data_IF_780038963666
#
_entry.id   IF_780038963666
#
_cell.length_a   1.000
_cell.length_b   1.000
_cell.length_c   1.000
_cell.angle_alpha   90.00
_cell.angle_beta   90.00
_cell.angle_gamma   90.00
#
_symmetry.space_group_name_H-M   'P 1'
#
loop_
_entity.id
_entity.type
_entity.pdbx_description
1 polymer ?
#
# COMPACT_ATOMS: atom_id res chain seq x y z
N UNK A 1 8.22 24.69 16.74
CA UNK A 1 7.55 25.23 17.41
C UNK A 1 6.01 25.59 17.15
N UNK A 2 5.26 25.55 17.71
CA UNK A 2 3.69 25.65 17.49
C UNK A 2 3.27 27.27 17.20
N UNK A 3 1.73 27.17 16.50
CA UNK A 3 1.35 28.40 16.55
C UNK A 3 1.43 29.48 17.11
N UNK A 4 1.49 29.18 18.69
CA UNK A 4 1.45 29.67 20.09
C UNK A 4 2.99 30.77 19.98
N UNK A 5 4.09 30.18 19.51
CA UNK A 5 5.42 29.81 19.49
C UNK A 5 6.31 29.40 20.73
N UNK A 6 5.28 28.46 20.96
CA UNK A 6 5.83 27.43 21.83
C UNK A 6 6.82 26.31 21.09
N UNK A 7 8.51 26.20 21.85
CA UNK A 7 9.21 25.52 21.34
C UNK A 7 9.03 24.05 22.20
N UNK A 8 9.39 23.30 21.30
CA UNK A 8 9.30 21.63 21.55
C UNK A 8 10.22 20.77 21.38
N UNK A 9 11.38 20.44 22.57
CA UNK A 9 12.58 19.79 22.80
C UNK A 9 12.30 18.55 22.77
N UNK A 10 12.89 17.37 21.92
CA UNK A 10 13.01 16.40 22.14
C UNK A 10 14.09 15.72 23.41
N UNK A 11 13.42 15.81 24.24
CA UNK A 11 14.90 15.39 25.57
C UNK A 11 15.27 14.07 25.79
N UNK A 12 15.83 13.04 25.23
CA UNK A 12 15.91 11.77 25.19
C UNK A 12 15.77 10.98 26.99
N UNK A 13 16.48 12.10 27.66
CA UNK A 13 16.66 11.29 29.02
C UNK A 13 15.68 11.79 30.16
N UNK A 14 14.67 13.35 29.35
CA UNK A 14 13.69 13.94 30.40
C UNK A 14 11.97 13.94 29.62
N UNK A 15 12.30 13.13 28.41
CA UNK A 15 11.17 13.40 27.66
C UNK A 15 10.72 14.67 27.17
N UNK A 16 9.66 14.52 26.39
CA UNK A 16 9.30 16.05 25.52
C UNK A 16 9.45 17.45 26.69
N UNK A 17 9.79 18.08 26.29
CA UNK A 17 10.02 19.73 26.80
C UNK A 17 9.35 20.05 25.68
N UNK A 18 8.12 21.48 26.75
CA UNK A 18 7.73 22.29 26.43
C UNK A 18 8.27 24.06 26.77
N UNK A 19 8.43 24.90 25.99
CA UNK A 19 9.39 25.75 26.61
C UNK A 19 8.15 26.92 25.84
N UNK A 20 7.42 27.78 26.88
CA UNK A 20 6.20 28.56 26.48
C UNK A 20 7.36 29.77 25.84
N UNK A 21 6.68 30.53 25.09
CA UNK A 21 6.89 31.86 25.04
C UNK A 21 7.81 32.79 25.74
N UNK A 22 7.35 32.54 26.85
CA UNK A 22 7.31 33.22 28.18
C UNK A 22 8.97 32.70 28.72
N UNK A 23 9.42 31.83 28.57
CA UNK A 23 10.45 30.76 28.37
C UNK A 23 10.02 29.78 29.84
N UNK A 24 8.36 29.48 29.88
CA UNK A 24 8.11 28.62 31.18
C UNK A 24 8.83 27.10 30.74
N UNK A 25 9.36 26.21 31.14
CA UNK A 25 9.87 24.56 30.66
C UNK A 25 8.76 24.08 31.21
N UNK A 26 8.21 23.16 30.89
CA UNK A 26 7.39 22.35 30.74
C UNK A 26 7.42 20.86 30.62
N UNK A 27 7.38 19.83 31.52
CA UNK A 27 7.39 18.45 30.93
C UNK A 27 6.18 17.45 30.12
N UNK A 28 6.15 17.11 29.02
CA UNK A 28 5.21 16.07 28.61
C UNK A 28 5.66 14.76 29.13
N UNK A 29 5.14 14.13 29.68
CA UNK A 29 5.44 12.76 29.90
C UNK A 29 4.90 11.85 28.22
N UNK A 30 5.79 11.20 27.40
CA UNK A 30 5.39 10.34 26.64
C UNK A 30 5.40 8.86 26.35
N UNK A 31 6.24 8.13 27.46
CA UNK A 31 6.19 7.17 27.94
C UNK A 31 7.36 6.33 27.10
N UNK A 32 7.89 7.41 25.99
CA UNK A 32 9.20 6.95 25.11
C UNK A 32 10.08 7.90 25.13
N UNK A 33 11.52 7.40 25.20
CA UNK A 33 12.66 8.42 24.26
C UNK A 33 12.58 9.06 23.44
N UNK A 34 12.03 10.53 23.51
CA UNK A 34 11.83 11.12 22.23
C UNK A 34 13.39 11.32 21.47
N UNK A 35 13.19 11.22 20.24
CA UNK A 35 14.52 11.53 19.44
C UNK A 35 14.60 12.29 18.49
N UNK A 36 12.97 12.84 17.97
CA UNK A 36 12.66 13.90 17.22
C UNK A 36 11.48 14.60 17.49
N UNK A 37 11.01 15.65 17.29
CA UNK A 37 9.51 15.82 17.11
C UNK A 37 9.54 17.29 16.75
N UNK A 38 8.44 16.92 15.61
CA UNK A 38 7.53 17.78 14.90
C UNK A 38 6.25 18.30 15.42
N UNK A 39 5.50 19.54 15.10
CA UNK A 39 4.15 19.80 15.63
C UNK A 39 3.65 20.51 14.46
N UNK A 40 2.41 19.76 13.82
CA UNK A 40 1.13 20.05 13.15
C UNK A 40 0.34 20.97 13.94
N UNK A 41 -0.18 22.17 13.09
CA UNK A 41 -1.32 22.90 13.84
C UNK A 41 -2.33 22.10 13.68
N UNK A 42 -3.59 22.34 14.81
CA UNK A 42 -4.73 21.38 14.52
C UNK A 42 -6.02 22.69 15.33
N UNK A 43 -7.14 22.22 14.64
CA UNK A 43 -8.38 23.05 15.19
C UNK A 43 -8.22 22.38 16.75
N UNK A 44 -8.09 21.40 16.93
CA UNK A 44 -8.27 20.61 18.24
C UNK A 44 -6.98 21.05 19.60
N UNK A 45 -6.01 21.96 19.59
CA UNK A 45 -4.95 21.79 19.64
C UNK A 45 -3.86 21.80 18.92
N UNK A 46 -2.34 21.81 19.38
CA UNK A 46 -1.20 21.43 18.44
C UNK A 46 -1.34 19.88 18.71
N UNK A 47 -1.04 19.17 17.58
CA UNK A 47 -0.79 17.65 17.20
C UNK A 47 0.91 17.30 17.17
N UNK A 48 1.35 16.92 17.80
CA UNK A 48 2.38 16.57 18.31
C UNK A 48 2.79 15.12 17.69
N UNK A 49 3.90 14.79 16.68
CA UNK A 49 4.52 13.97 16.24
C UNK A 49 5.91 13.37 17.00
N UNK A 50 6.18 12.71 17.61
CA UNK A 50 7.25 12.22 18.44
C UNK A 50 7.82 11.00 17.89
N UNK A 51 9.13 11.18 17.01
CA UNK A 51 9.76 9.81 16.87
C UNK A 51 10.74 9.51 17.92
N UNK A 52 10.71 8.25 18.22
CA UNK A 52 11.79 7.82 19.17
C UNK A 52 12.06 6.09 18.46
N UNK A 53 13.21 5.41 19.31
CA UNK A 53 13.80 4.13 18.85
C UNK A 53 12.26 2.91 18.94
N UNK A 54 11.36 2.93 20.03
CA UNK A 54 10.38 2.34 19.58
C UNK A 54 9.41 2.95 18.88
N UNK A 55 9.25 3.75 17.62
CA UNK A 55 8.33 3.99 16.64
C UNK A 55 7.80 5.58 17.03
N UNK A 56 6.89 5.73 16.26
CA UNK A 56 6.32 7.50 16.54
C UNK A 56 4.96 7.48 17.44
N UNK A 57 5.19 8.35 18.52
CA UNK A 57 4.38 9.40 19.41
C UNK A 57 3.55 10.21 19.12
N UNK A 58 2.24 9.89 18.49
CA UNK A 58 1.32 11.52 18.17
C UNK A 58 0.36 11.54 19.36
N UNK A 59 0.98 12.78 19.55
CA UNK A 59 -0.57 13.31 21.12
C UNK A 59 -0.89 14.46 20.87
N UNK A 60 -2.11 14.00 20.84
CA UNK A 60 -3.19 15.70 20.66
C UNK A 60 -3.88 15.84 21.92
N UNK A 61 -4.13 16.76 22.25
CA UNK A 61 -4.37 17.00 24.40
C UNK A 61 -4.54 15.85 25.21
N UNK A 62 -4.99 15.41 25.70
CA UNK A 62 -4.96 14.56 26.99
C UNK A 62 -4.66 12.96 25.82
N UNK A 63 -5.22 12.63 24.30
CA UNK A 63 -4.67 11.34 23.14
C UNK A 63 -3.66 11.78 22.90
N UNK A 64 -3.45 10.05 22.99
CA UNK A 64 -1.80 9.86 22.95
C UNK A 64 -1.92 8.45 22.18
N UNK A 65 -1.85 8.38 20.64
CA UNK A 65 -1.41 7.26 19.59
C UNK A 65 -0.21 6.79 19.65
N UNK A 66 0.32 5.51 19.71
CA UNK A 66 1.55 5.06 19.54
C UNK A 66 1.22 3.61 18.29
N UNK A 67 2.23 4.43 17.19
CA UNK A 67 2.65 3.79 15.98
C UNK A 67 3.82 2.49 16.53
N UNK A 68 3.82 1.67 16.76
CA UNK A 68 4.96 0.53 17.21
C UNK A 68 5.73 0.17 15.98
N UNK A 69 6.71 0.22 15.96
CA UNK A 69 7.53 -0.35 14.86
C UNK A 69 8.19 -2.32 15.00
N UNK A 70 6.95 -3.05 15.85
CA UNK A 70 7.54 -4.22 15.87
C UNK A 70 5.99 -5.30 15.22
N UNK A 71 6.52 -6.08 14.02
CA UNK A 71 6.21 -7.01 13.65
C UNK A 71 6.27 -7.83 15.08
N UNK A 72 5.44 -8.88 15.89
CA UNK A 72 5.21 -9.77 17.11
C UNK A 72 6.20 -10.62 15.91
N UNK A 73 7.09 -11.12 16.56
CA UNK A 73 7.73 -12.60 16.19
C UNK A 73 7.09 -13.10 16.71
N UNK A 74 6.04 -14.36 16.36
CA UNK A 74 5.71 -14.74 16.83
C UNK A 74 6.60 -16.82 17.17
N UNK A 75 6.44 -17.31 18.24
CA UNK A 75 6.68 -18.70 17.97
C UNK A 75 6.06 -20.24 18.70
N UNK A 76 5.77 -20.39 17.51
CA UNK A 76 5.40 -21.61 17.97
C UNK A 76 5.53 -22.72 17.35
N UNK A 77 5.51 -23.61 18.13
CA UNK A 77 6.67 -25.17 18.38
C UNK A 77 8.32 -24.73 18.39
N UNK A 78 8.91 -23.97 18.73
CA UNK A 78 10.34 -23.83 18.06
C UNK A 78 10.58 -23.39 16.86
N UNK A 79 9.46 -22.89 16.03
CA UNK A 79 9.76 -22.34 14.63
C UNK A 79 9.45 -21.08 15.32
N UNK A 80 10.20 -20.23 14.40
CA UNK A 80 10.14 -18.91 14.60
C UNK A 80 9.02 -18.53 12.82
N UNK A 81 8.21 -17.56 13.40
CA UNK A 81 7.03 -16.93 12.50
C UNK A 81 7.32 -15.67 12.01
N UNK A 82 7.61 -14.70 11.04
CA UNK A 82 7.55 -13.57 10.46
C UNK A 82 6.25 -13.17 10.71
N UNK A 83 5.97 -12.14 11.89
CA UNK A 83 4.97 -11.56 11.82
C UNK A 83 5.10 -10.80 10.85
N UNK A 84 3.84 -10.30 9.72
CA UNK A 84 4.25 -9.28 8.66
C UNK A 84 4.27 -7.78 9.14
N UNK A 85 3.86 -7.41 10.08
CA UNK A 85 4.23 -6.17 10.66
C UNK A 85 5.62 -5.08 9.45
N UNK A 86 5.61 -4.59 8.24
CA UNK A 86 6.36 -3.88 8.24
C UNK A 86 6.61 -3.06 9.08
N UNK A 87 7.75 -2.86 9.81
CA UNK A 87 7.51 -1.59 11.13
C UNK A 87 8.00 -0.24 10.32
N UNK A 88 7.12 0.89 11.09
CA UNK A 88 7.77 2.19 10.65
C UNK A 88 8.70 2.66 10.91
N UNK A 89 10.15 1.63 10.63
CA UNK A 89 11.52 1.48 10.80
C UNK A 89 12.03 2.30 11.95
N UNK A 90 13.12 2.94 12.48
CA UNK A 90 13.55 3.33 13.56
C UNK A 90 13.75 4.54 13.23
N UNK A 91 12.34 5.13 13.23
CA UNK A 91 11.89 6.95 13.39
C UNK A 91 12.78 7.79 14.12
N UNK A 92 13.65 8.42 13.52
CA UNK A 92 14.69 9.32 13.95
C UNK A 92 14.29 11.64 13.93
N UNK A 93 14.63 11.89 12.77
CA UNK A 93 14.37 13.23 12.53
C UNK A 93 13.02 12.84 12.12
N UNK A 94 12.40 13.89 12.34
CA UNK A 94 10.40 14.22 12.13
C UNK A 94 10.23 15.63 11.33
N UNK A 95 9.34 15.61 10.62
CA UNK A 95 8.55 16.35 10.15
C UNK A 95 7.49 16.88 9.69
N UNK A 96 6.51 17.64 9.67
CA UNK A 96 4.93 17.36 9.39
C UNK A 96 4.79 18.55 7.90
N UNK A 97 4.16 17.58 7.27
CA UNK A 97 3.43 18.31 6.24
C UNK A 97 2.08 18.93 6.02
N UNK A 98 1.31 18.21 7.30
CA UNK A 98 0.14 19.35 7.63
C UNK A 98 -0.46 18.38 9.20
N UNK A 99 -1.26 18.26 9.38
CA UNK A 99 -2.14 17.73 10.81
C UNK A 99 -2.02 16.49 10.62
N UNK A 100 -2.40 15.63 9.11
CA UNK A 100 -2.56 14.26 9.19
C UNK A 100 -1.42 13.78 8.50
N UNK A 101 0.15 14.16 8.63
CA UNK A 101 0.95 13.80 7.12
C UNK A 101 2.07 14.10 7.93
N UNK A 102 3.16 13.51 8.27
CA UNK A 102 4.18 13.42 8.50
C UNK A 102 5.60 12.48 7.87
N UNK A 103 6.66 13.40 7.99
CA UNK A 103 7.67 12.84 7.15
C UNK A 103 8.92 12.57 8.25
N UNK A 104 9.70 11.41 8.35
CA UNK A 104 10.46 11.38 8.97
C UNK A 104 11.78 10.51 8.28
N UNK A 105 12.73 10.44 8.88
CA UNK A 105 14.02 9.73 8.70
C UNK A 105 14.22 8.39 9.30
N UNK A 106 14.63 7.33 8.54
CA UNK A 106 15.27 5.88 9.09
C UNK A 106 16.42 5.68 9.02
N UNK A 107 17.30 6.36 10.13
CA UNK A 107 18.96 5.98 9.82
C UNK A 107 19.33 4.33 9.54
N UNK A 108 18.11 3.62 10.18
CA UNK A 108 19.09 2.02 10.28
C UNK A 108 18.48 1.48 8.79
N UNK A 109 17.53 2.20 7.81
CA UNK A 109 17.54 1.07 6.60
C UNK A 109 17.85 2.37 5.88
N UNK A 110 18.62 3.72 6.01
CA UNK A 110 19.29 4.35 5.28
C UNK A 110 17.79 4.99 3.96
N UNK A 111 16.70 5.09 4.79
CA UNK A 111 15.70 5.41 4.35
C UNK A 111 14.83 7.14 4.55
N UNK A 112 13.95 7.61 4.18
CA UNK A 112 12.74 8.69 4.48
C UNK A 112 11.51 8.44 4.05
N UNK A 113 10.83 8.52 5.12
CA UNK A 113 9.77 7.94 4.58
C UNK A 113 8.54 8.88 5.52
N UNK A 114 7.50 8.70 4.79
CA UNK A 114 5.86 9.48 4.86
C UNK A 114 5.03 8.49 5.36
N UNK A 115 4.32 9.27 6.52
CA UNK A 115 3.20 8.29 7.34
C UNK A 115 2.13 9.50 7.54
N UNK A 116 1.06 8.71 7.30
CA UNK A 116 -0.63 9.49 7.48
C UNK A 116 -1.09 8.32 8.35
N UNK A 117 -1.06 9.79 9.56
CA UNK A 117 -1.21 9.14 11.07
C UNK A 117 -2.82 8.72 10.86
N UNK A 118 -3.94 8.84 10.67
CA UNK A 118 -5.24 7.97 10.28
C UNK A 118 -5.28 6.81 9.92
N UNK A 119 -4.02 6.54 8.63
CA UNK A 119 -4.54 5.04 7.99
C UNK A 119 -3.13 4.11 8.22
N UNK A 120 -2.33 4.60 9.04
CA UNK A 120 -0.94 4.17 9.82
C UNK A 120 -0.06 3.77 9.06
N UNK A 121 -0.19 4.22 7.52
CA UNK A 121 0.56 3.75 6.56
C UNK A 121 2.21 4.47 6.16
N UNK A 122 3.18 3.90 6.13
CA UNK A 122 4.40 4.09 5.78
C UNK A 122 4.57 3.82 4.32
N UNK A 123 5.43 4.97 3.93
CA UNK A 123 5.58 4.90 2.68
C UNK A 123 7.18 5.72 2.43
N UNK A 124 7.74 4.45 1.94
CA UNK A 124 9.52 5.24 1.67
C UNK A 124 9.23 6.43 0.21
N UNK A 125 9.79 7.44 0.43
CA UNK A 125 9.78 8.67 -0.56
C UNK A 125 11.20 9.43 -0.78
N UNK A 126 12.54 8.45 -0.21
CA UNK A 126 13.54 8.90 -0.43
C UNK A 126 14.20 7.04 0.12
N UNK A 127 15.32 6.54 -0.98
CA UNK A 127 16.13 5.70 -0.40
C UNK A 127 15.43 4.17 -0.70
N UNK A 128 15.81 3.19 -0.42
CA UNK A 128 15.33 1.94 -0.75
C UNK A 128 15.50 1.01 0.38
N UNK A 129 14.90 -0.50 0.81
CA UNK A 129 14.85 -1.31 1.79
C UNK A 129 15.77 -2.47 0.76
N UNK A 130 16.49 -3.65 1.26
CA UNK A 130 17.02 -4.49 0.86
C UNK A 130 16.31 -5.78 1.45
N UNK A 131 15.40 -6.67 0.89
CA UNK A 131 15.23 -8.18 1.75
C UNK A 131 16.05 -9.46 1.70
N UNK A 132 17.33 -8.91 2.41
CA UNK A 132 18.55 -9.85 2.68
C UNK A 132 18.65 -9.58 4.26
N UNK A 133 17.80 -9.53 5.06
CA UNK A 133 18.35 -9.19 6.57
C UNK A 133 19.34 -8.54 6.97
N UNK A 134 20.03 -7.98 5.87
CA UNK A 134 20.82 -6.78 6.19
C UNK A 134 20.61 -5.10 6.69
N UNK A 135 19.77 -5.50 6.27
CA UNK A 135 18.64 -3.70 6.21
C UNK A 135 19.46 -2.91 5.89
N UNK A 136 20.74 -2.56 5.77
CA UNK A 136 21.60 -1.69 5.04
C UNK A 136 21.89 -1.32 2.79
N UNK A 137 21.31 -0.62 3.01
CA UNK A 137 21.07 0.30 1.55
C UNK A 137 22.18 1.20 1.49
N UNK A 138 22.81 1.36 2.51
CA UNK A 138 23.92 2.61 2.51
C UNK A 138 24.75 3.24 1.02
N UNK A 139 24.39 3.93 0.83
CA UNK A 139 25.37 5.12 -0.48
C UNK A 139 24.54 5.96 -0.78
N UNK A 140 25.31 6.71 -2.43
CA UNK A 140 25.11 7.82 -2.40
C UNK A 140 24.45 7.98 -3.79
N UNK A 141 23.43 7.97 -4.07
CA UNK A 141 22.78 8.40 -5.51
C UNK A 141 21.73 8.96 -5.30
N UNK A 142 21.59 9.92 -6.82
CA UNK A 142 20.19 10.17 -6.76
C UNK A 142 19.70 10.04 -7.98
N UNK A 143 18.21 10.51 -7.81
CA UNK A 143 17.39 9.65 -8.99
C UNK A 143 15.66 10.03 -7.72
N UNK A 144 14.83 8.79 -8.87
CA UNK A 144 13.63 8.24 -8.07
C UNK A 144 13.84 8.50 -6.84
N UNK A 145 12.18 8.54 -5.92
CA UNK A 145 12.48 7.36 -4.77
C UNK A 145 12.85 6.13 -4.66
N UNK A 146 12.88 5.64 -5.87
CA UNK A 146 12.80 4.40 -5.74
C UNK A 146 14.64 3.69 -6.19
N UNK A 147 14.98 5.05 -7.14
CA UNK A 147 16.32 4.64 -7.45
C UNK A 147 17.46 5.25 -6.34
N UNK A 148 17.21 6.31 -5.89
CA UNK A 148 17.86 7.21 -4.69
C UNK A 148 18.35 6.17 -3.44
N UNK A 149 19.76 6.48 -2.99
CA UNK A 149 20.31 6.33 -2.12
C UNK A 149 20.96 7.20 -1.22
N UNK A 150 20.70 6.68 0.48
CA UNK A 150 21.40 7.75 1.27
C UNK A 150 21.86 6.99 1.96
N UNK A 151 22.87 7.84 3.05
CA UNK A 151 23.69 7.05 4.16
C UNK A 151 23.31 7.56 5.60
N UNK A 152 22.55 6.96 6.67
CA UNK A 152 22.13 7.46 7.46
C UNK A 152 21.41 8.85 7.85
N UNK A 153 20.53 9.20 7.18
CA UNK A 153 20.13 10.08 6.87
C UNK A 153 19.06 10.59 8.50
N UNK A 154 19.44 11.88 9.31
CA UNK A 154 18.79 12.15 10.03
C UNK A 154 18.29 13.80 10.21
N UNK A 155 18.60 14.68 10.28
CA UNK A 155 17.66 15.85 10.13
C UNK A 155 16.41 15.79 8.75
N UNK A 156 15.59 16.41 8.88
CA UNK A 156 14.96 16.46 8.09
C UNK A 156 13.61 18.22 8.57
N UNK A 157 13.22 18.48 7.27
CA UNK A 157 12.66 19.78 6.95
C UNK A 157 11.69 20.22 5.96
N UNK A 158 10.76 20.80 6.28
CA UNK A 158 10.02 20.75 4.69
C UNK A 158 9.91 22.05 4.38
N UNK A 159 10.08 22.80 3.18
CA UNK A 159 10.67 23.84 2.50
C UNK A 159 8.85 24.88 2.19
N UNK A 160 9.37 25.99 1.76
CA UNK A 160 8.26 26.43 1.84
C UNK A 160 7.13 25.90 0.85
N UNK A 161 7.70 25.39 -0.42
CA UNK A 161 7.49 24.69 -1.63
C UNK A 161 6.71 23.33 -1.19
N UNK A 162 6.90 22.74 0.04
CA UNK A 162 6.61 21.24 0.39
C UNK A 162 7.39 20.34 -0.40
N UNK A 163 8.36 20.51 -0.24
CA UNK A 163 9.42 19.70 -0.47
C UNK A 163 10.35 19.38 0.38
N UNK A 164 10.35 17.93 0.64
CA UNK A 164 11.56 17.41 2.05
C UNK A 164 13.23 17.88 1.96
N UNK A 165 13.72 18.46 2.93
CA UNK A 165 14.81 18.78 3.03
C UNK A 165 15.47 18.03 3.98
N UNK A 166 16.47 17.02 3.51
CA UNK A 166 17.05 15.92 4.65
C UNK A 166 18.64 15.82 4.41
N UNK A 167 19.17 16.09 6.06
CA UNK A 167 20.66 15.83 6.17
C UNK A 167 20.82 14.19 5.93
N UNK A 168 21.61 14.07 4.75
CA UNK A 168 21.94 13.20 4.66
C UNK A 168 23.68 12.62 5.22
N UNK A 169 23.36 12.08 6.69
CA UNK A 169 24.55 12.58 7.63
C UNK A 169 25.89 11.64 7.37
N UNK A 170 25.51 10.40 6.90
CA UNK A 170 26.42 9.77 6.59
C UNK A 170 27.27 10.05 5.37
N UNK A 171 26.92 10.43 4.31
CA UNK A 171 27.09 11.03 3.08
C UNK A 171 27.40 12.25 3.20
N UNK A 172 27.51 13.45 4.30
CA UNK A 172 27.73 14.51 4.79
C UNK A 172 27.15 15.76 3.37
N UNK A 173 25.82 15.51 3.66
CA UNK A 173 25.37 16.00 2.39
C UNK A 173 24.10 16.71 2.76
N UNK A 174 23.16 17.92 2.06
CA UNK A 174 21.87 18.25 2.67
C UNK A 174 21.11 17.94 0.94
N UNK A 175 19.89 17.06 1.07
CA UNK A 175 19.47 16.57 0.26
C UNK A 175 18.02 16.92 0.05
N UNK A 176 17.69 17.10 -1.17
CA UNK A 176 15.99 18.03 -1.42
C UNK A 176 15.32 16.54 -2.12
N UNK A 177 14.17 16.23 -1.56
CA UNK A 177 13.09 15.41 -1.78
C UNK A 177 12.42 16.57 -2.51
N UNK A 178 11.63 16.46 -4.04
CA UNK A 178 10.52 17.01 -4.66
C UNK A 178 8.99 16.98 -3.92
N UNK A 179 8.12 18.04 -3.79
CA UNK A 179 6.95 17.71 -2.93
C UNK A 179 6.27 16.53 -3.47
N UNK A 180 5.85 15.85 -2.31
CA UNK A 180 5.19 14.53 -2.21
C UNK A 180 3.73 14.48 -2.56
N UNK A 181 3.10 13.98 -3.96
CA UNK A 181 2.33 13.18 -3.86
C UNK A 181 1.63 12.70 -2.78
N UNK A 182 0.32 13.26 -2.17
CA UNK A 182 -0.21 12.77 -1.43
C UNK A 182 -1.46 11.72 -2.38
N UNK A 183 -0.56 10.37 -1.66
CA UNK A 183 -1.73 8.74 -2.33
C UNK A 183 -3.00 8.72 -1.14
N UNK A 184 -3.91 8.68 -1.90
CA UNK A 184 -4.94 8.60 -0.45
C UNK A 184 -5.47 7.04 -1.05
N UNK A 185 -6.14 6.02 -0.19
CA UNK A 185 -6.40 4.91 -0.20
C UNK A 185 -8.10 5.15 -0.33
N UNK A 186 -9.05 5.07 -1.55
CA UNK A 186 -10.35 5.43 -1.12
C UNK A 186 -10.83 4.07 -0.63
N UNK A 187 -11.38 4.44 0.64
CA UNK A 187 -12.38 3.73 1.37
C UNK A 187 -13.67 3.79 1.06
N UNK A 188 -14.53 2.48 0.52
CA UNK A 188 -15.73 2.56 -0.11
C UNK A 188 -17.05 2.60 1.17
N UNK A 189 -16.98 4.11 1.71
CA UNK A 189 -17.78 4.75 1.77
C UNK A 189 -18.26 6.09 1.41
N UNK A 190 -19.38 5.59 0.94
CA UNK A 190 -19.85 6.91 0.12
C UNK A 190 -19.62 8.74 0.27
N UNK A 191 -19.02 8.56 1.51
CA UNK A 191 -18.76 9.97 2.32
C UNK A 191 -17.66 10.24 1.68
N UNK A 192 -16.71 9.94 1.54
CA UNK A 192 -14.94 10.16 1.15
C UNK A 192 -14.51 9.57 -0.95
N UNK A 193 -14.92 10.23 -1.46
CA UNK A 193 -14.48 10.08 -3.27
C UNK A 193 -13.02 10.75 -2.96
N UNK A 194 -12.30 10.14 -4.00
CA UNK A 194 -11.07 11.02 -4.12
C UNK A 194 -11.18 12.00 -4.66
N UNK A 195 -10.75 13.18 -3.61
CA UNK A 195 -10.21 14.61 -4.65
C UNK A 195 -8.90 14.49 -5.13
N UNK A 196 -8.94 13.86 -6.56
CA UNK A 196 -8.08 13.98 -7.73
C UNK A 196 -7.43 15.63 -8.04
N UNK A 197 -6.22 15.58 -7.81
CA UNK A 197 -5.96 17.09 -8.50
C UNK A 197 -5.44 16.54 -9.90
N UNK A 198 -6.49 16.69 -10.48
CA UNK A 198 -6.81 16.40 -12.37
C UNK A 198 -5.90 17.06 -12.61
N UNK A 199 -4.64 16.44 -12.84
CA UNK A 199 -3.74 17.03 -14.13
C UNK A 199 -4.18 16.43 -15.17
N UNK A 200 -4.23 16.90 -16.26
CA UNK A 200 -4.61 16.56 -17.48
C UNK A 200 -3.44 15.60 -18.13
N UNK A 201 -2.47 15.23 -17.88
CA UNK A 201 -1.16 14.71 -17.78
C UNK A 201 -1.07 13.32 -16.85
N UNK A 202 -2.25 13.01 -15.74
CA UNK A 202 -2.37 11.99 -15.65
C UNK A 202 -2.95 10.55 -15.81
N UNK A 203 -2.72 9.67 -15.86
CA UNK A 203 -3.96 8.52 -16.45
C UNK A 203 -3.92 8.10 -14.66
N UNK A 204 -5.37 8.12 -14.43
CA UNK A 204 -5.70 7.85 -13.54
C UNK A 204 -6.29 6.00 -13.34
N UNK A 205 -5.94 5.18 -12.90
CA UNK A 205 -6.05 4.03 -12.69
C UNK A 205 -7.07 3.57 -11.38
N UNK A 206 -8.41 3.11 -11.65
CA UNK A 206 -8.65 2.57 -10.52
C UNK A 206 -8.60 0.91 -10.32
N UNK A 207 -8.14 1.14 -8.88
CA UNK A 207 -7.78 -0.73 -8.85
C UNK A 207 -8.14 -1.22 -7.53
N UNK A 208 -9.01 -1.95 -7.81
CA UNK A 208 -10.30 -2.93 -6.49
C UNK A 208 -10.09 -4.27 -6.51
N UNK A 209 -9.89 -4.56 -5.35
CA UNK A 209 -10.32 -5.77 -4.67
C UNK A 209 -9.15 -5.58 -3.71
N UNK A 210 -8.36 -6.63 -3.50
CA UNK A 210 -7.65 -7.41 -2.32
C UNK A 210 -6.18 -6.09 -3.22
N UNK A 211 -5.73 -5.21 -2.97
CA UNK A 211 -4.83 -4.37 -2.82
C UNK A 211 -4.18 -4.99 -1.33
N UNK A 212 -3.35 -5.31 -1.43
CA UNK A 212 -2.49 -5.80 -0.66
C UNK A 212 -1.55 -5.17 0.61
N UNK A 213 -2.03 -4.12 0.72
CA UNK A 213 -1.71 -2.98 1.47
C UNK A 213 -2.04 -3.29 3.12
N UNK A 214 -2.38 -4.21 3.22
CA UNK A 214 -2.97 -5.09 4.37
C UNK A 214 -1.31 -6.16 5.33
N UNK A 215 -1.32 -5.87 6.35
CA UNK A 215 -0.19 -6.55 7.20
C UNK A 215 1.01 -6.93 6.54
N UNK A 216 1.34 -6.40 5.71
CA UNK A 216 3.26 -6.44 5.47
C UNK A 216 3.67 -5.63 4.16
N UNK A 217 2.93 -5.00 3.44
CA UNK A 217 3.43 -3.90 2.43
C UNK A 217 3.51 -2.48 2.97
N UNK A 218 4.00 -1.79 2.67
CA UNK A 218 4.43 -0.15 1.81
C UNK A 218 4.14 0.01 1.27
N UNK A 219 3.20 1.41 0.59
CA UNK A 219 3.22 2.11 -0.48
C UNK A 219 3.94 1.08 -1.80
N UNK A 220 5.10 1.12 -1.13
CA UNK A 220 6.21 1.42 -2.24
C UNK A 220 6.55 -0.07 -2.65
N UNK A 221 5.63 -1.55 -2.33
CA UNK A 221 6.49 -2.46 -2.52
C UNK A 221 4.39 -3.09 -2.79
N UNK A 222 3.75 -1.98 -3.23
CA UNK A 222 2.23 -1.94 -2.91
C UNK A 222 1.93 -2.82 -4.75
N UNK A 223 1.33 -3.59 -5.14
CA UNK A 223 0.97 -3.81 -6.18
C UNK A 223 0.45 -2.76 -7.31
N UNK A 224 -0.27 -1.52 -6.53
CA UNK A 224 -0.90 -0.28 -7.19
C UNK A 224 0.66 0.53 -7.67
N UNK A 225 1.87 0.67 -6.62
CA UNK A 225 3.03 1.40 -6.73
C UNK A 225 4.07 0.51 -7.99
N UNK A 226 3.91 -0.52 -7.98
CA UNK A 226 4.62 -1.87 -8.86
C UNK A 226 4.04 -1.35 -10.41
N UNK A 227 2.86 -1.15 -10.32
CA UNK A 227 2.09 -1.13 -11.70
C UNK A 227 2.58 0.05 -12.63
N UNK A 228 2.90 1.36 -11.14
CA UNK A 228 3.16 2.80 -11.91
C UNK A 228 4.42 2.69 -12.05
N UNK A 229 5.45 1.96 -11.30
CA UNK A 229 6.96 1.77 -11.52
C UNK A 229 7.20 1.48 -13.05
N UNK A 230 6.26 0.08 -13.24
CA UNK A 230 6.33 -0.81 -14.85
C UNK A 230 6.05 0.28 -16.14
N UNK A 231 4.63 1.02 -15.85
CA UNK A 231 4.25 2.06 -16.70
C UNK A 231 5.04 3.24 -17.12
N UNK A 232 5.58 3.79 -15.97
CA UNK A 232 6.56 4.99 -15.89
C UNK A 232 8.01 5.15 -16.25
N UNK A 233 8.49 3.25 -16.58
CA UNK A 233 9.53 2.99 -17.08
C UNK A 233 9.56 2.04 -18.76
N UNK A 234 8.60 1.72 -18.94
CA UNK A 234 8.39 1.25 -20.38
C UNK A 234 8.80 2.69 -21.49
N UNK A 235 10.13 1.86 -22.18
CA UNK A 235 10.08 2.60 -23.73
C UNK A 235 9.65 2.35 -24.96
N UNK A 236 8.17 1.85 -24.63
CA UNK A 236 7.59 0.91 -25.79
C UNK A 236 7.06 2.20 -26.52
N UNK A 237 6.45 2.10 -27.75
CA UNK A 237 6.26 3.38 -28.54
C UNK A 237 4.83 3.70 -28.35
N UNK A 238 4.37 5.22 -28.02
CA UNK A 238 3.12 5.31 -27.32
C UNK A 238 2.97 4.55 -26.42
N UNK A 239 4.09 3.87 -25.31
CA UNK A 239 3.39 3.74 -23.79
C UNK A 239 3.19 5.28 -23.36
N UNK A 240 2.27 5.06 -21.77
CA UNK A 240 1.91 6.39 -21.45
C UNK A 240 3.67 7.45 -20.91
N UNK A 241 4.37 6.23 -20.63
CA UNK A 241 6.28 7.57 -20.29
C UNK A 241 6.32 8.15 -21.46
N UNK A 242 6.78 7.51 -22.72
CA UNK A 242 6.27 8.12 -24.10
C UNK A 242 5.68 9.09 -24.87
N UNK A 243 4.36 9.12 -23.88
CA UNK A 243 3.20 10.05 -24.30
C UNK A 243 3.28 11.10 -23.10
N UNK A 244 4.26 10.98 -22.30
CA UNK A 244 4.49 11.88 -21.30
C UNK A 244 3.28 11.74 -20.21
N UNK A 245 2.25 10.99 -19.90
CA UNK A 245 1.27 10.42 -19.20
C UNK A 245 1.60 9.82 -18.21
N UNK A 246 1.89 10.12 -16.47
CA UNK A 246 2.01 9.58 -15.52
C UNK A 246 0.77 9.01 -14.96
N UNK A 247 0.72 7.47 -15.10
CA UNK A 247 0.28 6.69 -14.56
C UNK A 247 -0.04 6.65 -12.52
N UNK A 248 -1.13 7.09 -12.26
CA UNK A 248 -1.54 7.01 -10.94
C UNK A 248 -2.13 5.86 -10.66
N UNK A 249 -2.02 5.21 -10.35
CA UNK A 249 -3.26 3.88 -9.41
C UNK A 249 -3.63 4.17 -7.96
N UNK A 250 -4.97 4.10 -7.59
CA UNK A 250 -5.47 4.54 -6.62
C UNK A 250 -6.12 3.32 -5.96
N UNK A 251 -5.72 2.72 -4.67
CA UNK A 251 -6.45 1.60 -4.42
C UNK A 251 -7.23 1.65 -4.00
N UNK A 252 -8.91 0.56 -4.14
CA UNK A 252 -9.99 1.24 -3.94
C UNK A 252 -10.39 -0.12 -3.14
N UNK A 253 -10.39 -0.09 -1.65
CA UNK A 253 -10.84 -0.96 -0.91
C UNK A 253 -12.50 -1.11 -0.56
N UNK A 254 -13.10 -1.83 -2.04
CA UNK A 254 -14.32 -2.24 -2.20
C UNK A 254 -14.07 -2.87 -0.99
N UNK A 255 -15.54 -3.24 -0.12
CA UNK A 255 -15.10 -4.44 1.42
C UNK A 255 -15.95 -5.08 0.08
N UNK A 256 -15.26 -6.84 1.19
CA UNK A 256 -14.72 -8.12 0.33
C UNK A 256 -15.85 -8.70 -0.75
N UNK A 257 -17.10 -7.68 -0.53
CA UNK A 257 -18.21 -8.36 -1.60
C UNK A 257 -18.34 -7.80 -2.90
N UNK A 258 -18.68 -8.63 -3.88
CA UNK A 258 -18.64 -7.98 -5.15
C UNK A 258 -19.79 -7.40 -5.61
N UNK A 259 -20.83 -7.00 -4.74
CA UNK A 259 -21.88 -5.81 -4.56
C UNK A 259 -21.76 -4.16 -4.41
N UNK A 260 -20.54 -4.61 -3.50
CA UNK A 260 -19.56 -3.19 -3.00
C UNK A 260 -19.03 -2.51 -3.87
N UNK A 261 -18.00 -3.63 -5.09
CA UNK A 261 -17.34 -3.14 -6.20
C UNK A 261 -18.62 -2.46 -7.11
N UNK A 262 -19.84 -3.37 -7.38
CA UNK A 262 -20.39 -2.38 -8.22
C UNK A 262 -21.45 -1.33 -7.74
N UNK A 263 -21.84 -1.13 -6.49
CA UNK A 263 -22.19 -0.03 -6.01
C UNK A 263 -21.37 1.18 -5.66
N UNK A 264 -19.92 0.87 -5.69
CA UNK A 264 -18.79 2.05 -6.15
C UNK A 264 -18.77 2.60 -7.31
N UNK A 265 -18.82 1.49 -8.30
CA UNK A 265 -18.81 1.89 -9.92
C UNK A 265 -19.95 2.45 -10.38
N UNK A 266 -21.08 2.25 -9.93
CA UNK A 266 -22.26 2.93 -10.14
C UNK A 266 -21.97 4.58 -9.76
N UNK A 267 -21.76 4.32 -8.61
CA UNK A 267 -21.56 6.07 -8.05
C UNK A 267 -20.28 6.40 -8.62
N UNK A 268 -19.59 6.11 -9.00
CA UNK A 268 -18.28 7.04 -9.76
C UNK A 268 -18.50 6.65 -10.94
N UNK A 269 -19.32 6.42 -11.80
CA UNK A 269 -19.62 6.74 -13.35
C UNK A 269 -20.55 7.65 -13.21
N UNK A 270 -21.77 7.78 -12.33
CA UNK A 270 -22.80 8.74 -11.95
C UNK A 270 -21.77 9.98 -11.73
N UNK A 271 -20.77 10.65 -10.82
CA UNK A 271 -20.29 11.99 -10.30
C UNK A 271 -19.90 12.39 -11.67
N UNK A 272 -19.50 11.51 -12.51
CA UNK A 272 -18.21 11.81 -13.92
C UNK A 272 -17.14 10.84 -13.93
N UNK A 273 -16.01 11.80 -14.63
CA UNK A 273 -14.94 10.70 -15.51
C UNK A 273 -13.45 10.68 -14.03
N UNK A 274 -13.84 9.79 -13.13
CA UNK A 274 -12.86 10.13 -12.43
C UNK A 274 -11.85 9.24 -12.47
N UNK A 275 -12.11 8.23 -13.33
CA UNK A 275 -10.66 6.92 -13.59
C UNK A 275 -10.75 7.13 -15.12
N UNK A 276 -9.85 6.61 -15.25
CA UNK A 276 -9.54 6.63 -17.13
C UNK A 276 -9.13 4.82 -17.53
N UNK A 277 -9.22 4.04 -16.32
CA UNK A 277 -9.33 2.64 -16.08
C UNK A 277 -10.01 2.25 -15.21
N UNK A 278 -10.32 0.90 -14.98
CA UNK A 278 -10.70 -0.20 -13.98
C UNK A 278 -9.84 -1.20 -14.21
N UNK A 279 -9.06 -1.55 -12.87
CA UNK A 279 -8.97 -2.89 -12.43
C UNK A 279 -9.80 -3.57 -11.65
N UNK A 280 -9.97 -4.76 -11.49
CA UNK A 280 -11.22 -5.63 -10.68
C UNK A 280 -10.70 -6.99 -10.44
N UNK A 281 -9.58 -7.01 -8.97
CA UNK A 281 -9.29 -8.26 -8.72
C UNK A 281 -10.55 -8.93 -8.03
N UNK A 282 -10.12 -10.21 -8.44
CA UNK A 282 -11.09 -11.22 -8.25
C UNK A 282 -11.07 -12.87 -7.90
N UNK A 283 -10.69 -12.59 -6.83
CA UNK A 283 -10.32 -14.33 -6.09
C UNK A 283 -11.28 -15.08 -5.39
N UNK A 284 -10.89 -16.28 -4.75
CA UNK A 284 -11.92 -17.27 -4.45
C UNK A 284 -12.42 -16.87 -3.06
N UNK A 285 -11.41 -16.28 -2.02
CA UNK A 285 -12.04 -15.15 -1.07
C UNK A 285 -13.35 -14.54 -0.85
N UNK A 286 -13.23 -13.10 -2.24
CA UNK A 286 -14.05 -12.38 -2.32
C UNK A 286 -15.19 -13.09 -2.94
N UNK A 287 -15.18 -14.05 -3.89
CA UNK A 287 -16.27 -14.81 -4.35
C UNK A 287 -17.22 -15.70 -3.25
N UNK A 288 -16.48 -16.04 -1.85
CA UNK A 288 -16.97 -16.67 -0.62
C UNK A 288 -17.78 -15.68 -0.08
N UNK A 289 -16.87 -14.60 0.24
CA UNK A 289 -17.38 -13.39 1.27
C UNK A 289 -18.81 -13.37 0.30
N UNK A 290 -18.98 -12.92 -0.93
CA UNK A 290 -20.11 -12.41 -1.62
C UNK A 290 -21.46 -13.16 -1.39
N UNK A 291 -21.03 -14.33 -1.87
CA UNK A 291 -22.46 -15.50 -1.40
C UNK A 291 -22.45 -15.93 -0.16
N UNK A 292 -21.93 -15.82 0.80
CA UNK A 292 -21.71 -16.18 2.07
C UNK A 292 -21.29 -18.06 2.02
N UNK A 293 -21.26 -18.23 1.64
CA UNK A 293 -20.33 -20.20 1.17
C UNK A 293 -18.94 -19.74 1.39
N UNK A 294 -18.84 -21.09 2.22
CA UNK A 294 -17.10 -21.03 2.33
C UNK A 294 -16.53 -21.84 1.05
N UNK A 295 -15.29 -20.91 1.53
CA UNK A 295 -14.31 -21.20 0.37
C UNK A 295 -14.21 -22.90 -0.57
N UNK A 296 -13.76 -23.51 0.77
CA UNK A 296 -13.93 -24.96 0.25
C UNK A 296 -15.28 -25.60 -0.50
N UNK A 297 -16.40 -25.18 -0.03
CA UNK A 297 -17.77 -25.49 -0.54
C UNK A 297 -17.62 -24.94 -2.04
N UNK A 298 -17.05 -23.86 -2.63
CA UNK A 298 -17.34 -23.17 -3.58
C UNK A 298 -17.26 -24.23 -4.65
N UNK A 299 -16.59 -25.20 -4.77
CA UNK A 299 -16.47 -26.34 -6.30
C UNK A 299 -18.04 -26.97 -5.94
N UNK A 300 -18.54 -27.67 -4.72
CA UNK A 300 -18.99 -28.25 -4.18
C UNK A 300 -20.66 -27.41 -4.82
N UNK A 301 -20.91 -26.13 -4.46
CA UNK A 301 -21.53 -25.23 -4.34
C UNK A 301 -22.15 -24.33 -5.80
N UNK A 302 -21.24 -24.54 -6.92
CA UNK A 302 -21.00 -23.61 -8.01
C UNK A 302 -21.94 -23.41 -8.78
N UNK A 303 -23.43 -23.99 -8.46
CA UNK A 303 -24.70 -23.53 -9.12
C UNK A 303 -25.43 -22.25 -8.50
N UNK A 304 -24.75 -22.10 -6.79
CA UNK A 304 -25.90 -21.22 -6.14
C UNK A 304 -24.73 -19.86 -6.54
N UNK A 305 -23.77 -19.80 -7.08
CA UNK A 305 -22.96 -18.48 -7.19
C UNK A 305 -22.35 -18.23 -8.47
N UNK A 306 -22.22 -19.24 -9.95
CA UNK A 306 -21.24 -19.33 -10.86
C UNK A 306 -21.97 -18.18 -11.93
N UNK A 307 -23.47 -18.51 -11.91
CA UNK A 307 -24.15 -17.81 -12.78
C UNK A 307 -24.02 -16.30 -12.34
N UNK A 308 -24.98 -16.23 -10.88
CA UNK A 308 -24.95 -14.64 -10.50
C UNK A 308 -23.33 -13.85 -10.66
N UNK A 309 -22.55 -14.08 -9.90
CA UNK A 309 -21.06 -13.82 -10.38
C UNK A 309 -20.83 -13.29 -11.58
N UNK A 310 -21.24 -14.39 -12.58
CA UNK A 310 -21.10 -13.95 -14.10
C UNK A 310 -22.04 -12.48 -14.82
N UNK A 311 -23.21 -13.15 -14.26
CA UNK A 311 -24.36 -11.54 -14.45
C UNK A 311 -23.71 -10.52 -13.85
N UNK A 312 -23.43 -10.25 -12.59
CA UNK A 312 -22.75 -9.01 -11.84
C UNK A 312 -21.17 -8.32 -12.74
N UNK A 313 -20.53 -9.40 -13.29
CA UNK A 313 -19.36 -9.27 -14.13
C UNK A 313 -19.97 -8.39 -15.29
N UNK A 314 -21.21 -9.01 -15.72
CA UNK A 314 -21.49 -8.52 -16.76
C UNK A 314 -21.88 -7.38 -16.88
N UNK A 315 -22.92 -6.58 -15.43
CA UNK A 315 -23.21 -5.68 -15.46
C UNK A 315 -22.31 -4.92 -15.22
N UNK A 316 -21.14 -4.70 -14.69
CA UNK A 316 -20.13 -3.99 -14.12
C UNK A 316 -19.26 -3.59 -15.81
N UNK A 317 -19.17 -4.29 -16.41
CA UNK A 317 -18.33 -4.56 -17.84
C UNK A 317 -19.34 -3.56 -18.73
N UNK A 318 -20.81 -3.67 -18.79
CA UNK A 318 -21.46 -2.90 -19.58
C UNK A 318 -21.28 -1.37 -19.03
N UNK A 319 -21.33 -1.30 -17.50
CA UNK A 319 -21.62 0.21 -17.12
C UNK A 319 -20.84 0.84 -17.51
N UNK A 320 -19.24 0.24 -17.05
CA UNK A 320 -18.25 0.77 -17.65
C UNK A 320 -17.80 1.35 -18.96
N UNK A 321 -18.09 0.31 -20.06
CA UNK A 321 -18.05 0.23 -21.43
C UNK A 321 -19.17 1.78 -21.22
N UNK A 322 -20.29 2.07 -20.90
CA UNK A 322 -21.20 3.13 -21.37
C UNK A 322 -20.33 4.51 -21.24
N UNK A 323 -19.71 4.40 -19.55
CA UNK A 323 -18.72 5.76 -19.51
C UNK A 323 -17.44 5.49 -20.13
N UNK A 324 -17.29 5.19 -20.75
CA UNK A 324 -15.38 4.53 -21.67
C UNK A 324 -14.85 4.66 -20.74
N UNK A 325 -14.99 3.83 -20.06
CA UNK A 325 -13.68 3.12 -18.72
C UNK A 325 -13.55 1.76 -19.36
N UNK A 326 -12.15 1.33 -19.82
CA UNK A 326 -11.82 0.05 -20.02
C UNK A 326 -11.59 -0.48 -18.53
N UNK A 327 -12.60 -1.80 -18.52
CA UNK A 327 -12.34 -2.61 -17.28
C UNK A 327 -11.33 -3.61 -17.66
N UNK A 328 -10.52 -4.20 -16.73
CA UNK A 328 -9.45 -5.42 -16.68
C UNK A 328 -9.87 -5.93 -15.46
N UNK A 329 -10.12 -7.54 -15.50
CA UNK A 329 -10.75 -8.27 -14.71
C UNK A 329 -9.11 -9.19 -14.70
N UNK A 330 -8.70 -9.35 -12.74
CA UNK A 330 -7.40 -9.98 -13.02
C UNK A 330 -8.02 -11.00 -11.62
N UNK A 331 -7.63 -12.28 -12.52
CA UNK A 331 -7.33 -13.61 -11.31
C UNK A 331 -6.38 -14.24 -11.37
N UNK A 332 -6.47 -14.73 -10.01
CA UNK A 332 -4.97 -15.18 -9.61
C UNK A 332 -5.53 -16.47 -8.52
N UNK A 333 -4.51 -17.31 -7.82
CA UNK A 333 -4.75 -18.62 -7.26
C UNK A 333 -4.78 -18.06 -5.80
N UNK A 334 -5.24 -18.27 -4.89
CA UNK A 334 -5.30 -18.48 -3.49
C UNK A 334 -4.16 -19.63 -2.92
N UNK A 335 -3.52 -19.55 -1.57
CA UNK A 335 -2.20 -20.64 -1.05
C UNK A 335 -2.83 -21.74 -1.12
N UNK A 336 -4.02 -22.32 -0.64
CA UNK A 336 -4.04 -23.47 -0.58
C UNK A 336 -4.81 -23.77 -1.81
N UNK A 337 -4.50 -22.93 -3.01
CA UNK A 337 -4.72 -23.60 -4.15
C UNK A 337 -3.49 -24.05 -4.90
N UNK A 338 -2.45 -24.16 -4.12
CA UNK A 338 -1.22 -24.31 -4.83
C UNK A 338 -0.82 -25.71 -4.13
N UNK A 339 0.82 -25.64 -4.34
CA UNK A 339 1.09 -26.95 -3.56
C UNK A 339 1.66 -26.74 -2.42
N UNK A 340 2.19 -28.31 -1.31
CA UNK A 340 1.91 -27.85 -0.08
C UNK A 340 2.86 -26.81 0.59
N UNK A 341 3.63 -26.58 0.19
CA UNK A 341 5.09 -25.31 0.24
C UNK A 341 4.17 -24.28 0.71
N UNK A 342 2.74 -23.82 -0.42
CA UNK A 342 2.55 -22.52 -0.04
C UNK A 342 1.09 -22.94 0.71
N UNK A 343 0.83 -24.31 0.31
CA UNK A 343 -0.57 -24.46 1.07
C UNK A 343 -0.51 -24.56 2.85
N UNK A 344 1.16 -24.81 3.48
CA UNK A 344 0.99 -25.31 4.51
C UNK A 344 0.76 -24.34 5.51
N UNK A 345 0.03 -23.48 5.53
CA UNK A 345 -0.04 -21.71 6.56
C UNK A 345 -1.31 -22.34 7.84
N UNK A 346 -2.26 -23.42 7.48
CA UNK A 346 -3.16 -23.64 8.01
C UNK A 346 -3.11 -24.82 9.78
N UNK A 347 -1.85 -24.85 9.85
CA UNK A 347 -1.56 -25.50 10.89
C UNK A 347 -1.74 -24.53 12.33
N UNK A 348 -1.46 -24.05 12.22
CA UNK A 348 -1.16 -22.78 13.25
C UNK A 348 -1.99 -21.66 13.83
N UNK A 349 -2.98 -21.99 13.66
CA UNK A 349 -4.31 -21.53 14.18
C UNK A 349 -5.40 -21.47 13.78
N UNK A 350 -6.46 -21.36 12.97
CA UNK A 350 -7.27 -21.42 12.67
C UNK A 350 -7.70 -22.00 10.82
N UNK A 351 -8.47 -23.08 10.62
CA UNK A 351 -8.99 -23.42 9.54
C UNK A 351 -8.24 -24.36 8.42
N UNK A 352 -7.63 -25.53 8.52
CA UNK A 352 -7.14 -25.72 7.70
C UNK A 352 -7.69 -25.99 6.70
N UNK A 353 -7.59 -25.90 5.46
CA UNK A 353 -8.17 -25.98 4.16
C UNK A 353 -6.86 -27.24 3.43
N UNK A 354 -7.43 -28.12 2.82
CA UNK A 354 -6.63 -28.91 2.02
C UNK A 354 -6.73 -28.44 0.85
N UNK A 355 -5.07 -28.47 -0.09
CA UNK A 355 -5.01 -28.12 -0.89
C UNK A 355 -6.17 -28.38 -2.01
N UNK A 356 -6.96 -27.53 -2.82
CA UNK A 356 -7.86 -27.85 -4.00
C UNK A 356 -8.02 -26.90 -5.11
N UNK A 357 -7.53 -27.36 -5.95
CA UNK A 357 -7.10 -26.44 -7.48
C UNK A 357 -8.45 -26.14 -8.16
N UNK A 358 -9.31 -27.06 -7.70
CA UNK A 358 -10.95 -26.62 -8.18
C UNK A 358 -11.35 -25.52 -7.87
N UNK A 359 -11.33 -25.27 -6.85
CA UNK A 359 -11.75 -23.84 -6.90
C UNK A 359 -11.48 -22.84 -7.67
N UNK A 360 -10.47 -22.58 -7.89
CA UNK A 360 -9.64 -21.74 -9.24
C UNK A 360 -10.43 -22.03 -10.85
N UNK A 361 -10.66 -23.37 -10.82
CA UNK A 361 -11.45 -24.04 -12.49
C UNK A 361 -12.91 -23.47 -12.36
N UNK A 362 -13.48 -23.45 -11.30
CA UNK A 362 -14.92 -23.31 -10.78
C UNK A 362 -15.01 -21.40 -10.73
N UNK A 363 -13.83 -21.01 -10.52
CA UNK A 363 -13.95 -19.29 -10.63
C UNK A 363 -13.57 -18.79 -11.77
N UNK A 364 -13.08 -19.39 -12.90
CA UNK A 364 -12.53 -19.12 -14.03
C UNK A 364 -13.25 -19.68 -14.66
N UNK A 365 -14.22 -20.35 -14.48
CA UNK A 365 -15.55 -20.75 -15.11
C UNK A 365 -16.20 -19.77 -15.28
N UNK A 366 -16.45 -19.30 -13.83
CA UNK A 366 -17.82 -18.77 -14.14
C UNK A 366 -17.26 -16.92 -14.18
N UNK A 367 -15.93 -16.81 -14.47
CA UNK A 367 -15.37 -15.52 -15.06
C UNK A 367 -15.27 -15.32 -16.35
N UNK A 368 -15.28 -16.03 -16.90
CA UNK A 368 -15.27 -16.40 -18.48
C UNK A 368 -16.39 -16.57 -18.65
N UNK A 369 -17.79 -17.30 -18.53
CA UNK A 369 -18.86 -17.21 -18.62
C UNK A 369 -20.12 -15.35 -19.25
N UNK A 370 -19.15 -14.51 -18.69
CA UNK A 370 -19.36 -13.18 -18.35
C UNK A 370 -19.29 -12.43 -19.71
N UNK A 371 -18.07 -13.09 -20.34
CA UNK A 371 -17.94 -12.56 -21.63
C UNK A 371 -16.91 -11.15 -21.55
N UNK A 372 -16.38 -10.91 -19.78
CA UNK A 372 -15.86 -9.46 -20.07
C UNK A 372 -14.49 -10.12 -20.00
N UNK A 373 -13.48 -9.22 -20.22
CA UNK A 373 -12.57 -9.84 -20.38
C UNK A 373 -10.67 -9.67 -19.02
N UNK A 374 -10.65 -10.82 -19.14
CA UNK A 374 -9.97 -11.46 -17.94
C UNK A 374 -8.25 -11.55 -18.52
N UNK A 375 -7.48 -10.85 -17.21
CA UNK A 375 -6.17 -11.43 -16.93
C UNK A 375 -6.22 -12.79 -15.85
N UNK A 376 -5.89 -14.21 -16.38
CA UNK A 376 -5.84 -14.98 -15.46
C UNK A 376 -4.30 -15.54 -15.24
N UNK A 377 -3.87 -15.03 -14.01
CA UNK A 377 -2.04 -15.01 -13.99
C UNK A 377 -1.90 -16.37 -13.10
N UNK A 378 -3.30 -17.48 -13.12
CA UNK A 378 -2.45 -18.54 -12.94
C UNK A 378 -1.20 -19.57 -13.09
N UNK A 379 -1.28 -19.20 -14.79
CA UNK A 379 -0.16 -19.77 -15.23
C UNK A 379 1.67 -19.14 -14.82
N UNK A 380 1.15 -17.61 -14.39
CA UNK A 380 2.50 -17.22 -14.23
C UNK A 380 2.59 -17.58 -12.81
N UNK A 381 1.99 -17.69 -11.89
CA UNK A 381 2.08 -18.43 -9.82
C UNK A 381 2.25 -19.88 -10.42
N UNK A 382 2.03 -20.96 -11.16
CA UNK A 382 2.24 -21.92 -10.87
C UNK A 382 3.75 -21.96 -11.51
N UNK A 383 4.15 -21.30 -12.57
CA UNK A 383 5.52 -20.84 -12.90
C UNK A 383 6.54 -21.06 -12.51
N UNK A 384 5.91 -19.64 -11.32
CA UNK A 384 6.88 -19.30 -10.45
C UNK A 384 7.23 -20.34 -9.04
N UNK A 385 6.06 -20.74 -8.89
CA UNK A 385 6.28 -22.28 -7.68
C UNK A 385 7.10 -23.21 -8.23
N UNK A 386 6.80 -23.58 -9.59
CA UNK A 386 7.76 -24.61 -9.80
C UNK A 386 9.36 -24.33 -10.28
N UNK A 387 9.57 -23.16 -9.94
CA UNK A 387 11.35 -22.39 -10.26
C UNK A 387 12.32 -23.11 -9.20
N UNK A 388 13.11 -23.60 -9.06
CA UNK A 388 13.83 -23.94 -8.56
C UNK A 388 14.20 -23.08 -7.31
N UNK A 389 13.99 -23.30 -5.79
CA UNK A 389 14.24 -21.96 -4.90
C UNK A 389 13.12 -20.90 -5.06
N UNK A 390 12.58 -21.15 -5.40
CA UNK A 390 11.14 -20.11 -5.85
C UNK A 390 11.31 -19.41 -3.77
N UNK A 391 11.07 -18.07 -4.06
CA UNK A 391 10.74 -16.97 -2.95
C UNK A 391 8.93 -17.94 -2.40
N UNK A 392 8.47 -18.02 -1.36
CA UNK A 392 7.72 -17.77 -0.98
C UNK A 392 6.53 -16.74 -1.81
N UNK A 393 5.26 -17.00 -2.37
CA UNK A 393 4.77 -15.88 -2.94
C UNK A 393 3.48 -15.25 -2.22
N UNK A 394 3.30 -15.93 -1.18
CA UNK A 394 2.28 -15.53 0.26
C UNK A 394 3.07 -15.79 1.55
N UNK A 395 2.39 -14.66 2.18
CA UNK A 395 2.57 -14.82 3.97
C UNK A 395 2.33 -15.87 4.87
N UNK A 396 2.87 -16.59 5.70
CA UNK A 396 2.52 -17.52 6.60
C UNK A 396 1.73 -17.49 7.65
N UNK A 397 1.11 -16.75 7.88
CA UNK A 397 0.23 -16.16 9.25
C UNK A 397 -1.19 -15.67 8.36
N UNK A 398 -1.00 -15.32 6.96
CA UNK A 398 -2.27 -15.24 6.17
C UNK A 398 -2.26 -14.80 4.66
N UNK A 399 -2.92 -15.36 4.43
CA UNK A 399 -3.39 -15.42 2.77
C UNK A 399 -3.00 -14.42 1.85
N UNK A 400 -2.55 -13.32 2.51
CA UNK A 400 -1.58 -12.06 1.45
C UNK A 400 -0.48 -12.09 1.04
N UNK A 401 -0.51 -11.92 -0.30
CA UNK A 401 1.01 -11.94 -1.23
C UNK A 401 2.64 -11.86 -0.14
N UNK A 402 3.64 -12.72 -0.57
CA UNK A 402 4.80 -11.61 -0.42
C UNK A 402 4.71 -10.18 -1.41
N UNK A 403 5.97 -9.93 -1.27
CA UNK A 403 6.66 -8.93 -2.39
C UNK A 403 6.65 -9.73 -3.69
N UNK A 404 6.74 -10.97 -3.24
CA UNK A 404 7.40 -11.67 -4.62
C UNK A 404 5.94 -11.85 -5.36
N UNK A 405 4.85 -12.46 -4.82
CA UNK A 405 3.64 -12.33 -4.97
C UNK A 405 2.91 -11.26 -5.82
N UNK A 406 2.64 -9.96 -4.72
CA UNK A 406 2.58 -8.82 -5.43
C UNK A 406 3.39 -8.22 -6.83
N UNK A 407 4.70 -9.02 -6.62
CA UNK A 407 5.19 -8.50 -8.18
C UNK A 407 4.85 -9.18 -9.56
N UNK A 408 4.41 -10.44 -9.41
CA UNK A 408 3.32 -11.22 -10.44
C UNK A 408 2.32 -10.65 -10.98
N UNK A 409 1.79 -10.03 -9.96
CA UNK A 409 0.29 -9.72 -10.06
C UNK A 409 0.53 -8.45 -10.77
N UNK A 410 0.95 -7.26 -10.05
CA UNK A 410 1.73 -6.05 -10.74
C UNK A 410 2.13 -6.04 -12.42
N UNK A 411 3.23 -6.99 -12.24
CA UNK A 411 3.57 -7.33 -13.81
C UNK A 411 2.60 -8.07 -14.67
N UNK A 412 1.66 -9.25 -14.38
CA UNK A 412 0.54 -9.22 -15.44
C UNK A 412 -0.19 -7.86 -15.97
N UNK A 413 -0.65 -7.18 -15.03
CA UNK A 413 -1.58 -6.31 -14.94
C UNK A 413 -0.97 -5.22 -16.15
N UNK A 414 0.71 -4.86 -15.74
CA UNK A 414 1.29 -3.33 -16.41
C UNK A 414 1.62 -3.82 -17.71
N UNK A 415 1.47 -5.14 -18.24
CA UNK A 415 1.98 -5.75 -19.26
C UNK A 415 0.55 -6.21 -19.86
N UNK A 416 -0.49 -6.37 -19.38
CA UNK A 416 -2.01 -6.41 -20.14
C UNK A 416 -2.05 -4.73 -20.51
N UNK A 417 -2.34 -3.42 -19.56
CA UNK A 417 -2.13 -2.31 -19.58
C UNK A 417 -1.35 -1.75 -21.24
N UNK A 418 -0.04 -2.29 -21.32
CA UNK A 418 0.51 -1.75 -22.44
C UNK A 418 0.71 -2.35 -23.26
N UNK A 419 -0.16 -3.67 -23.42
CA UNK A 419 -0.54 -4.59 -24.69
C UNK A 419 -1.77 -4.06 -25.42
N UNK A 420 -2.67 -3.27 -24.46
CA UNK A 420 -3.99 -2.83 -24.55
C UNK A 420 -3.71 -1.44 -25.19
N UNK A 421 -3.08 -0.74 -24.56
CA UNK A 421 -3.07 1.07 -24.90
C UNK A 421 -3.75 1.53 -24.42
N UNK A 422 -5.07 1.68 -23.35
CA UNK A 422 -6.07 1.87 -23.08
C UNK A 422 -6.46 3.30 -23.57
N UNK A 423 -5.26 4.20 -22.72
CA UNK A 423 -5.11 5.62 -22.84
C UNK A 423 -5.26 6.23 -24.59
N UNK A 424 -5.15 5.38 -25.21
CA UNK A 424 -4.79 5.78 -26.73
C UNK A 424 -6.56 6.12 -27.27
N UNK A 425 -7.03 6.00 -26.86
CA UNK A 425 -8.77 6.01 -27.00
C UNK A 425 -9.07 7.79 -25.46
N UNK A 426 -8.14 8.21 -25.31
CA UNK A 426 -8.39 8.73 -24.32
C UNK A 426 -8.85 10.09 -24.97
#
# INVERSE_FOLDING_TARGET
>A
MDRDGNLYVADPQSGLRRIARDGTVSTIAMGTAPLGVAVAASAQGPKIYVASATGMVIKQNSNQFSIFPSAETRRVDGQRFLQGYRTIGDTFGVAVLDEQTAVYTDPRTNTVRFLHAALTEPRIIGGRTLNDASGDTGGFKDGSSADSLFDAPTGIAIDPQGAVVVADSGNRRIRRIGPIARRTIVITSLSLLPTFNASARTYQIGFMGNSFIWQNAEWNDSIEAMIEQQLSSSRAPRSLATLRLKPNVSAIAAGSKADAAEQYLQTVTGLGHLYDAIVLDVNSVTVAQSFGIPEEELPARTAEWSDKLSMQIQRIDQMLRQARIPLLIVTHPMPYQLSAGEGAWAALERNSMEPDARVGDVLNTALNKSGAEILNLWPAFMDAEAAPNHPPLFMTEDPHFTEFGRAIVAKGIADALERRRPWLAR
#
